data_IF_175208453949
#
_entry.id   IF_175208453949
#
_cell.length_a   1.000
_cell.length_b   1.000
_cell.length_c   1.000
_cell.angle_alpha   90.00
_cell.angle_beta   90.00
_cell.angle_gamma   90.00
#
_symmetry.space_group_name_H-M   'P 1'
#
loop_
_entity.id
_entity.type
_entity.pdbx_description
1 polymer ?
#
# COMPACT_ATOMS: atom_id res chain seq x y z
N UNK A 1 -49.00 21.98 -15.06
CA UNK A 1 -48.68 20.40 -14.55
C UNK A 1 -47.16 20.54 -14.57
N UNK A 2 -46.27 20.72 -15.42
CA UNK A 2 -44.89 20.51 -15.95
C UNK A 2 -44.23 21.13 -15.05
N UNK A 3 -44.38 22.29 -14.09
CA UNK A 3 -43.37 23.03 -13.41
C UNK A 3 -43.63 22.36 -12.38
N UNK A 4 -44.41 22.06 -11.86
CA UNK A 4 -44.60 21.76 -10.13
C UNK A 4 -43.53 20.24 -10.06
N UNK A 5 -43.79 19.41 -11.81
CA UNK A 5 -42.85 18.38 -11.00
C UNK A 5 -41.01 18.56 -11.20
N UNK A 6 -40.87 20.01 -12.54
CA UNK A 6 -39.24 20.02 -11.85
C UNK A 6 -39.01 20.57 -10.53
N UNK A 7 -40.02 21.37 -9.68
CA UNK A 7 -39.48 21.80 -8.39
C UNK A 7 -39.61 20.55 -7.88
N UNK A 8 -40.39 19.40 -7.63
CA UNK A 8 -40.34 18.52 -6.66
C UNK A 8 -39.07 17.47 -7.03
N UNK A 9 -39.05 17.12 -8.05
CA UNK A 9 -37.55 16.40 -8.61
C UNK A 9 -36.07 17.51 -8.01
N UNK A 10 -36.56 19.27 -8.28
CA UNK A 10 -35.26 19.08 -8.17
C UNK A 10 -35.06 19.47 -6.13
N UNK A 11 -36.28 19.67 -5.43
CA UNK A 11 -36.26 18.97 -4.33
C UNK A 11 -35.81 18.32 -3.22
N UNK A 12 -35.69 17.13 -4.36
CA UNK A 12 -35.55 15.64 -3.84
C UNK A 12 -34.16 15.46 -4.02
N UNK A 13 -33.58 16.27 -4.72
CA UNK A 13 -31.94 16.30 -5.36
C UNK A 13 -31.28 16.36 -4.12
N UNK A 14 -31.96 18.02 -3.81
CA UNK A 14 -31.14 18.70 -3.13
C UNK A 14 -30.96 18.22 -1.43
N UNK A 15 -32.16 17.70 -1.31
CA UNK A 15 -32.39 16.41 0.06
C UNK A 15 -31.75 15.44 -0.19
N UNK A 16 -31.70 14.45 -0.99
CA UNK A 16 -30.49 13.68 -1.20
C UNK A 16 -28.98 13.89 -0.85
N UNK A 17 -28.77 15.08 -1.85
CA UNK A 17 -27.42 15.45 -1.13
C UNK A 17 -26.94 16.03 -0.18
N UNK A 18 -28.03 16.57 0.74
CA UNK A 18 -27.59 17.18 1.98
C UNK A 18 -27.33 15.98 3.04
N UNK A 19 -28.65 14.45 2.56
CA UNK A 19 -28.01 13.56 3.34
C UNK A 19 -26.66 13.14 3.27
N UNK A 20 -25.85 12.70 1.95
CA UNK A 20 -25.16 12.05 1.72
C UNK A 20 -23.38 13.12 2.71
N UNK A 21 -23.72 14.43 2.59
CA UNK A 21 -22.65 15.14 2.98
C UNK A 21 -22.96 14.87 5.03
N UNK A 22 -23.99 14.72 5.45
CA UNK A 22 -24.15 14.61 6.93
C UNK A 22 -23.66 13.15 7.33
N UNK A 23 -23.45 12.20 6.41
CA UNK A 23 -22.84 10.87 6.62
C UNK A 23 -21.53 10.79 6.37
N UNK A 24 -20.76 11.66 5.68
CA UNK A 24 -19.58 11.88 5.17
C UNK A 24 -19.01 12.82 6.46
N UNK A 25 -19.46 13.86 6.91
CA UNK A 25 -18.65 14.43 8.40
C UNK A 25 -19.06 13.76 9.78
N UNK A 26 -20.11 12.93 9.82
CA UNK A 26 -20.03 11.70 11.07
C UNK A 26 -18.84 10.79 10.81
N UNK A 27 -18.61 10.57 10.11
CA UNK A 27 -17.58 9.26 9.93
C UNK A 27 -15.56 10.13 10.03
N UNK A 28 -15.71 11.30 9.26
CA UNK A 28 -14.70 11.86 10.09
C UNK A 28 -14.35 12.73 11.21
N UNK A 29 -15.06 12.91 12.14
CA UNK A 29 -15.37 13.73 13.07
C UNK A 29 -13.83 12.57 14.30
N UNK A 30 -14.23 11.07 14.42
CA UNK A 30 -13.24 10.44 15.03
C UNK A 30 -11.54 10.33 14.40
N UNK A 31 -11.47 11.00 13.48
CA UNK A 31 -10.21 10.54 12.55
C UNK A 31 -9.74 11.46 11.71
N UNK A 32 -8.40 11.54 11.36
CA UNK A 32 -7.73 12.31 10.33
C UNK A 32 -7.50 11.62 9.60
N UNK A 33 -7.53 11.41 7.60
CA UNK A 33 -6.67 10.45 7.57
C UNK A 33 -5.36 10.84 7.33
N UNK A 34 -4.81 9.66 7.86
CA UNK A 34 -3.35 9.55 7.69
C UNK A 34 -2.34 9.45 6.00
N UNK A 35 -0.96 8.83 6.42
CA UNK A 35 -0.28 8.19 5.38
C UNK A 35 -1.22 6.97 4.49
N UNK A 36 -0.80 6.67 4.01
CA UNK A 36 -1.20 5.01 2.72
C UNK A 36 0.28 4.19 2.57
N UNK A 37 -0.30 3.35 3.79
CA UNK A 37 0.57 1.68 3.71
C UNK A 37 0.50 0.40 2.96
N UNK A 38 1.25 0.51 2.26
CA UNK A 38 1.20 -0.65 1.53
C UNK A 38 1.72 -2.41 2.34
N UNK A 39 1.02 -3.22 2.63
CA UNK A 39 1.57 -4.42 4.01
C UNK A 39 1.51 -5.33 2.84
N UNK A 40 2.30 -5.98 3.12
CA UNK A 40 2.69 -7.67 2.15
C UNK A 40 2.65 -8.46 2.94
N UNK A 41 2.05 -9.36 3.19
CA UNK A 41 2.38 -10.48 4.17
C UNK A 41 3.06 -11.53 3.26
N UNK A 42 4.13 -12.03 4.01
CA UNK A 42 4.89 -13.48 3.73
C UNK A 42 4.78 -14.64 4.48
N UNK A 43 5.04 -15.37 4.21
CA UNK A 43 5.16 -16.61 4.76
C UNK A 43 6.63 -16.95 4.39
N UNK A 44 7.63 -16.92 5.44
CA UNK A 44 8.87 -17.56 5.00
C UNK A 44 8.81 -19.13 5.39
N UNK A 45 9.10 -19.60 4.71
CA UNK A 45 8.91 -21.13 4.46
C UNK A 45 10.14 -21.80 5.97
N UNK A 46 9.41 -22.57 6.58
CA UNK A 46 10.68 -23.38 7.75
C UNK A 46 12.61 -23.76 7.73
N UNK A 47 13.45 -22.82 7.81
CA UNK A 47 14.65 -22.84 7.58
C UNK A 47 14.97 -22.40 6.34
N UNK A 48 14.07 -21.25 5.94
CA UNK A 48 14.99 -19.80 5.02
C UNK A 48 14.48 -19.21 5.34
N UNK A 49 14.32 -18.58 6.66
CA UNK A 49 15.08 -17.29 7.46
C UNK A 49 16.09 -16.55 6.74
N UNK A 50 17.37 -17.26 6.56
CA UNK A 50 18.37 -16.49 6.58
C UNK A 50 18.50 -16.27 5.00
N UNK A 51 18.53 -16.75 4.09
CA UNK A 51 18.50 -16.75 2.81
C UNK A 51 17.52 -15.50 2.67
N UNK A 52 16.18 -15.40 2.60
CA UNK A 52 15.25 -14.63 2.86
C UNK A 52 15.33 -13.12 3.20
N UNK A 53 16.34 -13.13 5.10
CA UNK A 53 17.14 -11.94 5.74
C UNK A 53 17.68 -11.75 4.81
N UNK A 54 18.88 -12.49 3.78
CA UNK A 54 19.52 -11.27 3.42
C UNK A 54 19.31 -10.99 2.07
N UNK A 55 17.66 -11.30 0.73
CA UNK A 55 17.54 -10.94 0.26
C UNK A 55 16.69 -9.36 0.60
N UNK A 56 16.29 -9.45 1.91
CA UNK A 56 15.62 -8.07 2.63
C UNK A 56 16.56 -7.12 2.72
N UNK A 57 17.85 -7.67 3.37
CA UNK A 57 18.93 -6.43 3.80
C UNK A 57 19.57 -5.91 2.88
N UNK A 58 19.66 -7.02 1.34
CA UNK A 58 20.46 -6.51 0.08
C UNK A 58 19.74 -5.73 -0.85
N UNK A 59 18.86 -6.71 -1.40
CA UNK A 59 18.30 -6.19 -2.66
C UNK A 59 17.06 -5.41 -2.46
N UNK A 60 16.05 -5.68 -0.99
CA UNK A 60 14.48 -4.91 -0.68
C UNK A 60 15.21 -3.43 -0.38
N UNK A 61 16.24 -3.48 0.59
CA UNK A 61 16.64 -1.98 1.42
C UNK A 61 17.07 -1.49 0.27
N UNK A 62 17.81 -1.59 -0.55
CA UNK A 62 18.88 -1.42 -1.54
C UNK A 62 17.63 -0.15 -2.27
N UNK A 63 16.68 -1.00 -2.84
CA UNK A 63 15.20 -0.68 -3.88
C UNK A 63 14.60 0.61 -3.13
N UNK A 64 14.25 0.47 -1.58
CA UNK A 64 13.71 1.37 -0.64
C UNK A 64 14.69 2.31 -0.78
N UNK A 65 15.48 2.17 0.03
CA UNK A 65 16.79 3.23 0.26
C UNK A 65 16.68 4.07 -0.72
N UNK A 66 16.26 3.68 -2.37
CA UNK A 66 16.53 4.56 -3.81
C UNK A 66 14.80 5.40 -3.75
N UNK A 67 14.22 4.63 -3.51
CA UNK A 67 12.90 4.68 -3.73
C UNK A 67 12.59 6.41 -2.23
N UNK A 68 12.99 6.31 -1.21
CA UNK A 68 13.12 7.31 -0.19
C UNK A 68 13.84 8.25 -0.53
N UNK A 69 15.29 8.21 -1.46
CA UNK A 69 15.78 9.31 -1.42
C UNK A 69 15.48 10.07 -2.58
N UNK A 70 14.41 9.72 -3.36
CA UNK A 70 13.50 10.26 -4.20
C UNK A 70 12.35 10.39 -4.37
N UNK A 71 11.99 10.48 -3.26
CA UNK A 71 10.21 10.80 -2.50
C UNK A 71 9.23 10.08 -2.97
N UNK A 72 9.34 8.66 -3.87
CA UNK A 72 8.63 7.81 -4.20
C UNK A 72 8.22 7.11 -2.99
N UNK A 73 8.39 7.38 -2.01
CA UNK A 73 7.96 6.15 -0.34
C UNK A 73 8.54 7.63 0.49
N UNK A 74 7.63 7.30 1.75
CA UNK A 74 8.54 7.62 3.24
C UNK A 74 8.98 7.04 3.87
N UNK A 75 8.97 5.89 4.22
CA UNK A 75 9.47 4.79 4.99
C UNK A 75 9.16 3.60 4.66
N UNK A 76 9.75 2.31 5.19
CA UNK A 76 9.55 1.03 5.54
C UNK A 76 9.56 0.79 6.64
N UNK A 77 8.94 -0.74 6.95
CA UNK A 77 9.06 -1.51 8.28
C UNK A 77 9.65 -3.07 8.02
N UNK A 78 10.25 -4.04 8.40
CA UNK A 78 10.10 -4.83 8.39
C UNK A 78 9.49 -5.37 9.83
N UNK A 79 8.65 -6.03 9.76
CA UNK A 79 7.82 -6.94 11.27
C UNK A 79 7.91 -8.21 11.06
N UNK A 80 8.42 -9.31 12.06
CA UNK A 80 8.84 -10.46 12.11
C UNK A 80 7.95 -11.07 13.24
N UNK A 81 6.75 -11.75 12.91
CA UNK A 81 6.15 -12.51 13.94
C UNK A 81 7.02 -13.48 15.22
N UNK A 82 6.63 -13.51 16.01
CA UNK A 82 7.34 -13.90 17.03
C UNK A 82 6.58 -15.70 17.08
N UNK A 83 5.55 -15.52 16.88
CA UNK A 83 4.36 -16.96 16.87
C UNK A 83 4.12 -16.92 15.50
N UNK A 84 3.90 -18.42 15.08
CA UNK A 84 3.58 -19.11 13.89
C UNK A 84 2.47 -19.37 13.53
N UNK A 85 1.50 -19.24 14.48
CA UNK A 85 0.26 -19.55 13.60
C UNK A 85 -0.78 -18.88 13.13
N UNK A 86 -0.28 -17.42 12.44
CA UNK A 86 -0.75 -16.70 11.35
C UNK A 86 -0.29 -17.62 10.41
N UNK A 87 -1.52 -17.56 9.42
CA UNK A 87 -0.83 -17.78 7.94
C UNK A 87 0.45 -16.96 7.20
N UNK A 88 0.83 -16.19 8.12
CA UNK A 88 2.20 -15.75 7.39
C UNK A 88 3.16 -15.28 8.95
N UNK A 89 4.58 -14.85 8.68
CA UNK A 89 5.36 -14.82 9.76
C UNK A 89 6.04 -13.57 9.60
N UNK A 90 5.88 -12.87 8.14
CA UNK A 90 6.59 -11.38 8.24
C UNK A 90 6.04 -10.58 7.39
N UNK A 91 5.87 -9.08 7.72
CA UNK A 91 5.33 -8.16 7.48
C UNK A 91 6.65 -7.20 6.76
N UNK A 92 6.08 -7.03 5.43
CA UNK A 92 6.36 -5.79 4.85
C UNK A 92 5.60 -4.38 4.43
N UNK A 93 6.31 -3.58 5.25
CA UNK A 93 5.38 -2.30 5.51
C UNK A 93 5.93 -1.36 4.49
N UNK A 94 5.36 -0.57 3.76
CA UNK A 94 5.82 0.71 2.86
C UNK A 94 4.91 2.16 3.46
N UNK A 95 5.32 3.41 3.21
CA UNK A 95 4.81 4.30 3.67
C UNK A 95 4.65 4.81 2.29
N UNK A 96 3.29 5.62 1.84
CA UNK A 96 3.96 6.47 0.67
C UNK A 96 2.14 7.52 1.42
N UNK A 97 2.98 8.73 0.80
CA UNK A 97 1.82 10.19 1.26
C UNK A 97 0.72 9.70 0.97
N UNK A 98 -0.16 9.49 -0.21
CA UNK A 98 -1.25 9.15 -0.60
C UNK A 98 -1.61 8.19 -1.67
N UNK A 99 -2.41 7.63 -1.06
CA UNK A 99 -2.91 6.74 -2.96
C UNK A 99 -3.01 7.58 -4.18
N UNK A 100 -2.93 8.91 -4.38
CA UNK A 100 -2.51 9.72 -5.39
C UNK A 100 -1.11 9.66 -6.02
N UNK A 101 -0.26 10.17 -4.54
CA UNK A 101 0.93 9.96 -4.64
C UNK A 101 1.39 8.76 -5.40
N UNK A 102 1.19 7.33 -5.15
CA UNK A 102 1.34 6.20 -5.09
C UNK A 102 1.49 5.92 -7.09
N UNK A 103 -0.01 6.54 -7.00
CA UNK A 103 -0.37 6.19 -8.78
C UNK A 103 0.52 6.79 -9.43
N UNK A 104 0.72 8.10 -9.01
CA UNK A 104 1.58 9.21 -9.84
C UNK A 104 2.87 9.46 -10.68
N UNK A 105 3.18 8.38 -9.11
CA UNK A 105 4.72 8.09 -9.17
C UNK A 105 5.33 6.22 -9.56
N UNK A 106 4.23 5.66 -10.35
CA UNK A 106 4.28 4.40 -10.10
C UNK A 106 5.65 4.17 -11.23
N UNK A 107 5.25 4.57 -12.16
CA UNK A 107 5.91 4.25 -13.92
C UNK A 107 7.36 5.46 -13.57
N UNK A 108 7.27 6.37 -13.00
CA UNK A 108 8.99 6.97 -12.37
C UNK A 108 9.25 6.80 -11.65
N UNK A 109 8.84 5.93 -10.50
CA UNK A 109 9.82 4.74 -9.57
C UNK A 109 10.36 3.45 -9.78
N UNK A 110 9.58 2.87 -10.31
CA UNK A 110 10.10 1.64 -11.57
C UNK A 110 11.49 2.14 -12.27
N UNK A 111 11.16 2.99 -13.35
CA UNK A 111 12.21 3.66 -14.08
C UNK A 111 13.92 4.12 -13.16
N UNK A 112 13.44 4.99 -11.75
CA UNK A 112 14.65 5.22 -11.50
C UNK A 112 15.02 3.78 -10.76
N UNK A 113 14.39 2.76 -10.10
CA UNK A 113 14.95 2.08 -9.62
C UNK A 113 15.63 1.20 -10.15
N UNK A 114 14.95 0.41 -11.23
CA UNK A 114 15.50 -0.37 -12.18
C UNK A 114 16.99 -0.08 -12.88
N UNK A 115 17.14 1.95 -13.70
CA UNK A 115 18.43 2.55 -13.64
C UNK A 115 19.50 2.55 -12.44
N UNK A 116 19.07 2.14 -11.19
CA UNK A 116 19.81 2.28 -10.24
C UNK A 116 20.55 0.94 -10.13
N UNK A 117 19.77 -0.22 -9.91
CA UNK A 117 19.68 -1.74 -9.02
C UNK A 117 20.50 -1.75 -10.57
N UNK A 118 19.96 -1.79 -11.48
CA UNK A 118 20.19 -2.75 -13.00
C UNK A 118 19.25 -4.14 -13.55
N UNK A 119 18.12 -4.07 -12.23
CA UNK A 119 16.91 -4.99 -12.03
C UNK A 119 15.98 -4.68 -13.36
N UNK A 120 15.51 -5.18 -14.30
CA UNK A 120 15.04 -4.83 -15.39
C UNK A 120 13.45 -5.50 -14.66
N UNK A 121 12.48 -5.82 -15.62
CA UNK A 121 11.06 -6.24 -15.30
C UNK A 121 11.35 -7.59 -15.43
N UNK A 122 12.49 -8.42 -15.88
CA UNK A 122 12.86 -9.63 -17.03
C UNK A 122 13.46 -10.47 -15.46
N UNK A 123 14.34 -9.72 -14.81
CA UNK A 123 14.91 -9.92 -13.88
C UNK A 123 14.41 -10.11 -12.86
N UNK A 124 13.60 -8.72 -12.60
CA UNK A 124 12.58 -9.04 -11.24
C UNK A 124 11.57 -10.40 -11.20
N UNK A 125 11.31 -10.08 -12.63
CA UNK A 125 10.25 -11.66 -12.22
C UNK A 125 11.32 -12.73 -12.05
N UNK A 126 12.32 -13.07 -12.37
CA UNK A 126 13.08 -14.30 -12.26
C UNK A 126 13.15 -14.15 -10.99
N UNK A 127 13.90 -13.13 -10.08
CA UNK A 127 13.94 -13.00 -8.58
C UNK A 127 12.95 -13.40 -8.12
N UNK A 128 11.89 -12.78 -8.34
CA UNK A 128 10.40 -13.11 -7.81
C UNK A 128 10.09 -14.47 -7.89
N UNK A 129 10.37 -15.38 -8.92
CA UNK A 129 10.10 -17.08 -9.25
C UNK A 129 10.70 -17.39 -8.13
N UNK A 130 12.60 -16.94 -7.93
CA UNK A 130 13.74 -17.92 -7.27
C UNK A 130 13.14 -17.61 -5.57
N UNK A 131 12.48 -16.55 -5.85
CA UNK A 131 12.42 -16.32 -3.95
C UNK A 131 11.34 -16.79 -3.71
N UNK A 132 10.56 -17.43 -4.74
CA UNK A 132 9.14 -18.13 -3.71
C UNK A 132 10.00 -19.89 -3.37
N UNK A 133 10.91 -20.43 -3.75
CA UNK A 133 11.68 -21.18 -2.81
C UNK A 133 11.64 -21.03 -1.27
N UNK A 134 11.89 -19.74 -0.93
CA UNK A 134 11.87 -19.35 0.56
C UNK A 134 10.71 -18.78 1.13
N UNK A 135 10.00 -18.08 0.25
CA UNK A 135 8.49 -17.75 0.94
C UNK A 135 7.62 -17.99 0.11
N UNK A 136 6.50 -17.68 0.58
CA UNK A 136 5.20 -17.38 -0.24
C UNK A 136 4.90 -15.66 0.23
N UNK A 137 4.38 -15.58 -1.07
CA UNK A 137 3.44 -14.20 -0.69
C UNK A 137 1.87 -14.62 -0.49
N UNK A 138 1.90 -14.11 0.84
CA UNK A 138 -0.04 -14.64 1.10
C UNK A 138 -0.75 -13.29 0.38
N UNK A 139 -0.42 -12.15 0.19
CA UNK A 139 -0.94 -11.23 0.15
C UNK A 139 -0.23 -9.70 0.17
N UNK A 140 -1.08 -9.08 -0.31
CA UNK A 140 -0.69 -7.40 -0.40
C UNK A 140 -1.56 -6.25 0.07
N UNK A 141 -1.79 -5.71 1.09
CA UNK A 141 -3.40 -4.64 0.98
C UNK A 141 -2.77 -3.21 1.44
N UNK A 142 -3.52 -2.40 0.28
CA UNK A 142 -3.11 -0.86 0.74
C UNK A 142 -4.00 -0.53 1.71
N UNK A 143 -3.57 0.15 3.03
CA UNK A 143 -3.94 0.66 3.91
C UNK A 143 -4.20 2.12 4.38
N UNK A 144 -5.17 2.82 4.71
CA UNK A 144 -5.19 4.16 4.86
C UNK A 144 -4.89 4.54 6.47
N UNK A 145 -3.53 5.06 7.30
CA UNK A 145 -3.31 5.23 8.32
C UNK A 145 -4.92 6.21 8.70
N UNK A 146 -5.62 5.79 10.11
CA UNK A 146 -6.55 6.69 10.90
C UNK A 146 -5.58 7.23 12.04
N UNK A 147 -5.49 8.48 12.15
CA UNK A 147 -5.04 9.54 13.20
C UNK A 147 -5.86 9.70 13.80
N UNK A 148 -6.29 9.14 15.30
CA UNK A 148 -7.38 9.04 16.15
C UNK A 148 -7.05 10.57 16.64
N UNK A 149 -8.45 11.52 16.75
CA UNK A 149 -8.25 12.66 17.80
C UNK A 149 -8.55 12.64 19.17
#
# INVERSE_FOLDING_TARGET
>A
MKSKHKLIVATLFAVLLMLAVSVYGQVHKYFTPGTVWGVTMIRIHPGMDQAYLEYLDTQLKKESDISIKNGFMKSYKILRAQDEDSGWNLLILREYDSFASLEKNEEKADAVVQKATGIDDQKGMQGYVERSRYRDVVGTKYMRELVLR
#
